data_IF_636365646120
#
_entry.id   IF_636365646120
#
_cell.length_a   1.000
_cell.length_b   1.000
_cell.length_c   1.000
_cell.angle_alpha   90.00
_cell.angle_beta   90.00
_cell.angle_gamma   90.00
#
_symmetry.space_group_name_H-M   'P 1'
#
loop_
_entity.id
_entity.type
_entity.pdbx_description
1 polymer ?
#
# COMPACT_ATOMS: atom_id res chain seq x y z
N UNK A 1 -21.32 -4.94 75.41
CA UNK A 1 -21.33 -5.52 74.03
C UNK A 1 -21.38 -5.01 73.15
N UNK A 2 -20.18 -4.46 72.54
CA UNK A 2 -19.38 -3.24 71.80
C UNK A 2 -18.38 -3.66 71.05
N UNK A 3 -18.08 -4.60 70.03
CA UNK A 3 -17.20 -4.47 69.74
C UNK A 3 -17.23 -5.21 67.68
N UNK A 4 -18.25 -5.12 67.33
CA UNK A 4 -18.84 -6.24 65.74
C UNK A 4 -19.12 -5.27 64.75
N UNK A 5 -19.74 -3.80 65.15
CA UNK A 5 -20.02 -2.66 64.44
C UNK A 5 -19.35 -2.42 63.52
N UNK A 6 -17.83 -1.51 63.81
CA UNK A 6 -16.92 -1.27 63.34
C UNK A 6 -16.10 -2.02 62.34
N UNK A 7 -15.87 -3.61 62.53
CA UNK A 7 -14.98 -4.12 61.78
C UNK A 7 -15.49 -4.66 60.37
N UNK A 8 -16.62 -4.89 60.28
CA UNK A 8 -17.73 -4.92 59.16
C UNK A 8 -17.65 -3.54 58.14
N UNK A 9 -17.61 -2.52 58.27
CA UNK A 9 -17.32 -1.00 57.86
C UNK A 9 -16.38 -1.08 57.33
N UNK A 10 -15.37 -1.44 58.11
CA UNK A 10 -13.56 -0.98 57.31
C UNK A 10 -13.34 -2.54 56.72
N UNK A 11 -14.05 -3.60 56.59
CA UNK A 11 -14.03 -4.47 55.66
C UNK A 11 -14.77 -4.08 54.27
N UNK A 12 -16.07 -3.29 54.42
CA UNK A 12 -16.62 -2.96 53.62
C UNK A 12 -16.08 -1.84 52.44
N UNK A 13 -15.85 -0.75 53.72
CA UNK A 13 -14.71 -0.02 52.71
C UNK A 13 -13.78 -0.28 52.22
N UNK A 14 -12.47 -1.71 52.39
CA UNK A 14 -11.32 -1.95 51.76
C UNK A 14 -12.11 -2.64 50.51
N UNK A 15 -13.29 -3.57 50.92
CA UNK A 15 -13.73 -3.99 49.29
C UNK A 15 -14.24 -2.97 48.16
N UNK A 16 -15.06 -1.77 48.78
CA UNK A 16 -15.47 -0.72 47.81
C UNK A 16 -14.15 -0.48 47.22
N UNK A 17 -13.12 0.50 47.87
CA UNK A 17 -12.04 1.08 47.24
C UNK A 17 -11.12 -0.32 46.54
N UNK A 18 -10.68 -1.19 46.81
CA UNK A 18 -10.42 -2.15 46.00
C UNK A 18 -10.98 -2.61 44.38
N UNK A 19 -12.23 -2.54 44.46
CA UNK A 19 -12.86 -2.35 43.58
C UNK A 19 -12.94 -0.67 42.15
N UNK A 20 -13.38 0.07 43.02
CA UNK A 20 -13.12 1.20 42.41
C UNK A 20 -11.67 1.51 41.78
N UNK A 21 -10.21 1.09 42.67
CA UNK A 21 -8.89 0.78 41.85
C UNK A 21 -8.72 -0.40 40.84
N UNK A 22 -9.81 -1.62 40.85
CA UNK A 22 -9.72 -2.23 39.88
C UNK A 22 -10.37 -2.05 38.54
N UNK A 23 -11.35 -1.07 38.98
CA UNK A 23 -11.96 -0.58 37.29
C UNK A 23 -11.66 0.42 37.19
N UNK A 24 -10.70 0.93 37.47
CA UNK A 24 -10.23 2.19 37.14
C UNK A 24 -8.86 2.10 36.24
N UNK A 25 -8.51 0.73 37.16
CA UNK A 25 -7.54 0.13 36.21
C UNK A 25 -7.45 -0.68 34.90
N UNK A 26 -8.56 -1.54 34.60
CA UNK A 26 -9.70 -1.99 33.71
C UNK A 26 -9.22 -0.78 32.33
N UNK A 27 -9.85 0.25 32.41
CA UNK A 27 -10.82 0.97 31.95
C UNK A 27 -9.26 1.86 31.47
N UNK A 28 -8.28 2.48 32.33
CA UNK A 28 -7.05 2.63 31.88
C UNK A 28 -6.37 1.84 30.59
N UNK A 29 -6.20 0.20 30.93
CA UNK A 29 -5.36 -0.29 30.27
C UNK A 29 -6.80 -0.18 28.77
N UNK A 30 -7.65 -0.49 28.93
CA UNK A 30 -8.78 -0.57 27.79
C UNK A 30 -8.37 0.52 26.60
N UNK A 31 -8.49 1.98 27.24
CA UNK A 31 -7.92 2.95 26.94
C UNK A 31 -6.96 3.02 26.40
N UNK A 32 -5.64 3.08 27.38
CA UNK A 32 -3.90 3.47 26.98
C UNK A 32 -3.40 2.06 26.19
N UNK A 33 -3.83 0.82 26.05
CA UNK A 33 -3.12 -0.61 25.89
C UNK A 33 -3.92 -0.52 24.42
N UNK A 34 -4.83 -0.52 23.42
CA UNK A 34 -5.04 -0.20 22.80
C UNK A 34 -5.03 0.70 21.57
N UNK A 35 -3.67 1.00 20.91
CA UNK A 35 -3.46 1.71 19.77
C UNK A 35 -4.57 2.17 19.27
N UNK A 36 -5.14 3.04 18.71
CA UNK A 36 -6.40 2.90 18.00
C UNK A 36 -6.07 2.23 16.62
N UNK A 37 -6.67 0.83 16.07
CA UNK A 37 -6.56 0.05 15.31
C UNK A 37 -6.20 1.21 13.92
N UNK A 38 -4.51 0.78 13.68
CA UNK A 38 -3.91 2.29 13.09
C UNK A 38 -4.52 1.37 11.81
N UNK A 39 -5.08 1.73 11.08
CA UNK A 39 -5.68 1.24 9.47
C UNK A 39 -4.62 0.88 8.91
N UNK A 40 -4.07 -0.35 9.00
CA UNK A 40 -3.29 -0.81 8.13
C UNK A 40 -3.40 -0.21 6.56
N UNK A 41 -2.15 0.50 6.25
CA UNK A 41 -2.50 0.96 5.35
C UNK A 41 -2.70 0.07 4.14
N UNK A 42 -3.94 -0.06 3.51
CA UNK A 42 -4.68 -1.30 2.54
C UNK A 42 -3.40 -1.33 1.22
N UNK A 43 -3.24 -0.45 0.82
CA UNK A 43 -2.19 -0.71 -0.53
C UNK A 43 -1.34 0.65 -0.29
N UNK A 44 -0.09 0.70 -0.59
CA UNK A 44 0.06 2.16 -1.08
C UNK A 44 1.10 1.82 -2.28
N UNK A 45 0.40 2.86 -3.60
CA UNK A 45 1.17 2.33 -5.18
C UNK A 45 1.81 3.72 -5.19
N UNK A 46 2.95 3.53 -5.49
CA UNK A 46 3.71 4.93 -6.44
C UNK A 46 3.34 4.79 -7.80
N UNK A 47 3.60 6.05 -8.68
CA UNK A 47 3.81 5.80 -10.37
C UNK A 47 4.50 6.83 -10.96
N UNK A 48 5.34 6.52 -11.73
CA UNK A 48 6.17 7.64 -12.17
C UNK A 48 5.95 7.31 -13.56
N UNK A 49 6.76 8.50 -14.69
CA UNK A 49 6.60 8.41 -15.94
C UNK A 49 8.27 8.67 -16.72
N UNK A 50 8.43 7.88 -17.26
CA UNK A 50 9.82 8.13 -18.02
C UNK A 50 9.48 8.20 -19.14
N UNK A 51 10.42 9.45 -20.20
CA UNK A 51 10.52 9.40 -21.56
C UNK A 51 11.48 8.39 -21.87
N UNK A 52 11.18 7.54 -23.03
CA UNK A 52 12.40 6.40 -23.66
C UNK A 52 12.49 7.05 -24.79
N UNK A 53 11.90 7.89 -25.54
CA UNK A 53 11.90 7.97 -27.23
C UNK A 53 11.37 9.10 -27.12
N UNK A 54 11.36 10.19 -28.19
CA UNK A 54 10.48 11.25 -28.90
C UNK A 54 9.21 11.30 -27.95
N UNK A 55 8.87 10.25 -28.41
CA UNK A 55 7.31 9.44 -28.58
C UNK A 55 6.96 8.61 -27.96
N UNK A 56 7.62 7.97 -27.30
CA UNK A 56 7.45 6.94 -26.09
C UNK A 56 7.55 6.95 -24.87
N UNK A 57 7.11 6.57 -24.43
CA UNK A 57 7.21 6.86 -22.70
C UNK A 57 6.72 5.28 -21.64
N UNK A 58 7.10 4.99 -20.18
CA UNK A 58 6.95 4.02 -19.48
C UNK A 58 5.87 4.72 -18.76
N UNK A 59 5.08 4.19 -17.95
CA UNK A 59 4.40 4.57 -16.77
C UNK A 59 5.05 3.11 -15.81
N UNK A 60 6.01 3.55 -14.59
CA UNK A 60 6.15 2.32 -13.50
C UNK A 60 5.40 2.66 -12.40
N UNK A 61 4.26 1.27 -12.22
CA UNK A 61 3.85 1.63 -11.40
C UNK A 61 4.38 0.73 -10.02
N UNK A 62 4.67 0.99 -8.71
CA UNK A 62 5.29 0.45 -8.15
C UNK A 62 4.61 0.11 -6.53
N UNK A 63 4.47 -0.89 -5.83
CA UNK A 63 4.35 -1.66 -4.63
C UNK A 63 5.37 -0.78 -3.64
N UNK A 64 4.95 -0.09 -2.49
CA UNK A 64 5.46 0.89 -2.28
C UNK A 64 5.53 0.31 -0.02
N UNK A 65 4.61 -0.66 -0.05
CA UNK A 65 4.00 -1.32 1.39
C UNK A 65 2.66 -1.25 1.09
N UNK A 66 2.41 -1.69 2.31
CA UNK A 66 0.76 -2.51 2.70
C UNK A 66 0.66 -3.96 2.47
N UNK A 67 -0.31 -4.43 1.98
CA UNK A 67 -1.10 -5.89 1.77
C UNK A 67 -0.65 -5.87 0.63
N UNK A 68 -0.71 -7.02 0.62
CA UNK A 68 -0.68 -7.94 -0.91
C UNK A 68 -2.31 -7.74 -2.26
N UNK A 69 -1.36 -7.86 -3.41
CA UNK A 69 -2.55 -6.98 -4.14
C UNK A 69 -2.52 -7.86 -5.69
N UNK A 70 -3.32 -8.26 -5.74
CA UNK A 70 -4.03 -9.24 -7.06
C UNK A 70 -3.53 -7.67 -8.49
N UNK A 71 -2.88 -8.22 -9.03
CA UNK A 71 -2.74 -7.10 -10.24
C UNK A 71 -3.77 -7.47 -11.36
N UNK A 72 -4.30 -8.35 -11.33
CA UNK A 72 -4.99 -8.39 -12.38
C UNK A 72 -6.57 -8.04 -12.28
N UNK A 73 -6.56 -7.56 -10.98
CA UNK A 73 -8.28 -7.21 -10.73
C UNK A 73 -7.82 -5.92 -11.17
N UNK A 74 -6.25 -4.92 -10.92
CA UNK A 74 -6.17 -3.89 -11.34
C UNK A 74 -6.57 -3.19 -12.69
N UNK A 75 -6.93 -1.72 -12.64
CA UNK A 75 -7.31 -0.91 -13.93
C UNK A 75 -6.50 -0.02 -14.07
N UNK A 76 -5.67 0.34 -14.98
CA UNK A 76 -4.52 1.57 -15.11
C UNK A 76 -5.07 2.60 -15.99
N UNK A 77 -5.12 4.15 -15.81
CA UNK A 77 -5.71 4.82 -16.02
C UNK A 77 -4.17 6.04 -16.81
N UNK A 78 -3.96 6.43 -18.07
CA UNK A 78 -3.22 7.12 -18.09
C UNK A 78 -4.31 8.59 -18.61
N UNK A 79 -3.98 9.69 -17.98
CA UNK A 79 -4.41 10.48 -17.84
C UNK A 79 -3.21 11.95 -19.19
N UNK A 80 -3.41 12.05 -19.82
CA UNK A 80 -2.19 13.10 -20.74
C UNK A 80 -2.72 14.81 -20.51
N UNK A 81 -1.48 15.46 -20.95
CA UNK A 81 -1.97 16.91 -21.05
C UNK A 81 -1.23 17.74 -21.48
N UNK A 82 -1.53 18.95 -22.05
CA UNK A 82 -1.09 19.32 -22.77
C UNK A 82 -0.17 20.29 -22.27
N UNK A 83 0.99 21.44 -23.04
CA UNK A 83 2.48 21.76 -22.16
C UNK A 83 1.82 22.70 -21.34
N UNK A 84 0.84 23.31 -21.92
CA UNK A 84 0.18 24.16 -20.25
C UNK A 84 -0.44 23.91 -19.20
N UNK A 85 -0.56 22.06 -19.09
CA UNK A 85 -1.25 21.51 -17.96
C UNK A 85 -2.57 21.37 -17.80
N UNK A 86 -3.51 21.85 -18.92
CA UNK A 86 -4.61 21.36 -19.36
C UNK A 86 -4.86 19.61 -19.87
N UNK A 87 -5.63 19.19 -19.17
CA UNK A 87 -6.00 17.87 -19.46
C UNK A 87 -6.28 17.87 -20.77
N UNK A 88 -6.13 16.71 -21.43
CA UNK A 88 -5.85 16.23 -22.35
C UNK A 88 -6.94 15.45 -22.92
N UNK A 89 -6.57 14.35 -22.27
CA UNK A 89 -7.46 12.54 -22.17
C UNK A 89 -7.33 12.09 -21.52
N UNK A 90 -8.24 11.68 -20.55
CA UNK A 90 -8.08 9.59 -19.97
C UNK A 90 -8.13 8.61 -20.47
N UNK A 91 -7.16 7.60 -20.90
CA UNK A 91 -8.18 6.61 -21.30
C UNK A 91 -7.29 5.24 -20.43
N UNK A 92 -7.90 3.82 -20.49
CA UNK A 92 -7.10 2.89 -20.17
C UNK A 92 -6.18 2.47 -20.68
N UNK A 93 -5.08 1.62 -19.79
CA UNK A 93 -3.87 1.40 -20.38
C UNK A 93 -3.60 0.04 -20.16
N UNK A 94 -3.18 -0.66 -20.94
CA UNK A 94 -2.55 -2.30 -20.69
C UNK A 94 -1.74 -2.29 -20.07
N UNK A 95 -1.39 -3.22 -18.47
CA UNK A 95 0.15 -3.81 -17.90
C UNK A 95 1.01 -4.44 -19.37
N UNK A 96 2.07 -3.81 -19.25
CA UNK A 96 3.10 -4.53 -20.57
C UNK A 96 4.28 -5.32 -19.72
N UNK A 97 4.93 -5.14 -18.97
CA UNK A 97 5.56 -5.94 -18.06
C UNK A 97 5.47 -5.92 -16.75
N UNK A 98 5.96 -6.85 -15.97
CA UNK A 98 6.01 -7.57 -14.11
C UNK A 98 7.40 -7.44 -14.02
N UNK A 99 7.63 -7.27 -13.50
CA UNK A 99 9.00 -6.98 -12.21
C UNK A 99 8.96 -7.24 -10.93
N UNK A 100 9.70 -8.74 -10.15
CA UNK A 100 9.86 -8.52 -9.71
C UNK A 100 10.98 -7.23 -8.69
N UNK A 101 10.91 -7.61 -7.32
CA UNK A 101 11.53 -6.22 -6.57
C UNK A 101 13.18 -6.05 -7.14
N UNK A 102 13.73 -7.03 -6.84
CA UNK A 102 14.79 -7.45 -6.90
C UNK A 102 15.87 -7.21 -8.55
N UNK A 103 14.60 -7.80 -9.78
CA UNK A 103 14.46 -7.66 -10.73
C UNK A 103 14.77 -6.24 -11.51
N UNK A 104 13.92 -5.61 -10.80
CA UNK A 104 13.73 -3.94 -11.43
C UNK A 104 14.72 -3.07 -10.80
N UNK A 105 15.61 -3.20 -9.55
CA UNK A 105 16.33 -2.26 -8.82
C UNK A 105 17.45 -3.02 -9.58
N UNK A 106 17.59 -3.50 -10.17
CA UNK A 106 19.16 -3.72 -10.85
C UNK A 106 18.92 -3.27 -12.50
N UNK A 107 17.33 -2.59 -12.72
CA UNK A 107 17.62 -2.00 -14.00
C UNK A 107 18.13 -1.05 -14.08
N UNK A 108 18.90 -0.11 -15.16
CA UNK A 108 18.77 0.48 -15.89
C UNK A 108 18.05 1.31 -16.74
N UNK A 109 17.45 2.69 -16.71
CA UNK A 109 16.52 3.26 -17.88
C UNK A 109 16.63 2.49 -19.21
N UNK A 110 17.85 2.35 -19.95
CA UNK A 110 17.90 1.44 -21.52
C UNK A 110 17.67 0.25 -21.40
N UNK A 111 17.63 -0.58 -20.50
CA UNK A 111 16.98 -1.64 -20.06
C UNK A 111 15.34 -1.81 -19.97
N UNK A 112 15.15 -1.16 -19.45
CA UNK A 112 13.41 -1.00 -19.33
C UNK A 112 12.87 -0.32 -20.19
N UNK A 113 13.78 0.91 -21.37
CA UNK A 113 13.09 1.54 -22.23
C UNK A 113 13.11 0.38 -23.60
N UNK A 114 14.31 -0.43 -23.25
CA UNK A 114 14.55 -1.39 -24.79
C UNK A 114 14.33 -2.69 -24.26
N UNK A 115 13.77 -3.49 -24.05
CA UNK A 115 13.84 -5.04 -23.82
C UNK A 115 14.46 -5.74 -24.33
N UNK A 116 15.22 -6.30 -24.76
CA UNK A 116 15.78 -7.13 -25.05
C UNK A 116 14.95 -8.51 -25.88
N UNK A 117 15.43 -8.84 -27.34
CA UNK A 117 14.38 -10.05 -27.60
C UNK A 117 14.37 -11.19 -26.46
N UNK A 118 15.16 -11.73 -26.04
CA UNK A 118 15.25 -12.75 -25.06
C UNK A 118 14.59 -12.00 -24.01
N UNK A 119 14.87 -10.96 -23.51
CA UNK A 119 14.65 -10.78 -22.05
C UNK A 119 12.88 -10.66 -21.92
N UNK A 120 12.44 -10.55 -23.29
CA UNK A 120 10.78 -9.87 -23.08
C UNK A 120 9.61 -11.08 -23.53
N UNK A 121 9.75 -12.36 -22.75
CA UNK A 121 8.75 -12.82 -22.58
C UNK A 121 9.28 -13.08 -21.39
N UNK A 122 10.00 -13.41 -19.98
CA UNK A 122 9.68 -13.80 -18.59
C UNK A 122 8.85 -13.03 -18.04
N UNK A 123 9.20 -11.84 -17.97
CA UNK A 123 8.54 -10.62 -17.47
C UNK A 123 7.39 -9.95 -18.03
N UNK A 124 6.78 -10.38 -19.18
CA UNK A 124 5.55 -10.19 -20.23
C UNK A 124 5.01 -10.28 -18.93
N UNK A 125 3.83 -9.46 -18.66
CA UNK A 125 2.13 -9.17 -18.15
C UNK A 125 1.37 -10.27 -18.85
N UNK A 126 1.28 -11.42 -17.63
CA UNK A 126 0.45 -12.38 -18.33
C UNK A 126 -0.66 -12.65 -17.00
N UNK A 127 -1.33 -13.73 -17.23
CA UNK A 127 -2.41 -14.22 -16.40
C UNK A 127 -1.96 -15.10 -15.06
N UNK A 128 -0.65 -15.40 -15.19
CA UNK A 128 0.20 -16.17 -13.79
C UNK A 128 0.40 -14.82 -12.73
N UNK A 129 0.61 -13.88 -13.51
CA UNK A 129 0.83 -13.00 -12.22
C UNK A 129 -0.63 -12.38 -11.66
N UNK A 130 -0.24 -13.23 -10.09
CA UNK A 130 -1.71 -13.22 -9.16
C UNK A 130 -1.32 -12.43 -7.93
N UNK A 131 0.05 -12.05 -7.87
CA UNK A 131 0.26 -11.38 -6.22
C UNK A 131 1.48 -10.11 -7.01
N UNK A 132 1.36 -8.85 -6.28
CA UNK A 132 1.89 -7.96 -6.15
C UNK A 132 2.51 -7.41 -4.68
N UNK A 133 3.81 -7.35 -4.56
CA UNK A 133 4.34 -7.31 -3.15
C UNK A 133 4.83 -6.21 -2.88
N UNK A 134 5.21 -5.62 -1.97
CA UNK A 134 6.55 -4.68 -1.84
C UNK A 134 7.32 -4.66 -2.81
N UNK A 135 7.70 -3.46 -3.52
CA UNK A 135 9.08 -3.39 -4.48
C UNK A 135 8.40 -4.30 -5.52
N UNK A 136 7.23 -4.88 -5.91
CA UNK A 136 7.41 -5.23 -7.49
C UNK A 136 6.88 -3.85 -8.25
N UNK A 137 6.99 -4.03 -9.83
CA UNK A 137 6.81 -3.10 -9.96
C UNK A 137 6.02 -4.07 -11.51
N UNK A 138 4.74 -2.74 -12.22
CA UNK A 138 4.27 -2.84 -13.44
C UNK A 138 4.68 -1.90 -14.10
N UNK A 139 5.29 -2.25 -15.20
CA UNK A 139 5.61 -1.57 -16.32
C UNK A 139 4.54 -1.27 -17.43
N UNK A 140 3.99 -0.19 -17.86
CA UNK A 140 3.21 0.04 -19.14
C UNK A 140 3.65 0.67 -20.22
N UNK A 141 3.71 0.26 -21.39
CA UNK A 141 4.21 1.35 -22.57
C UNK A 141 3.21 1.82 -23.22
N UNK A 142 3.51 2.91 -23.51
CA UNK A 142 2.57 3.70 -24.47
C UNK A 142 3.31 5.11 -25.29
N UNK A 143 3.15 5.05 -26.22
CA UNK A 143 3.60 5.57 -27.36
C UNK A 143 2.28 6.40 -28.03
N UNK A 144 2.59 8.24 -27.89
CA UNK A 144 2.07 9.25 -28.38
C UNK A 144 1.43 9.03 -29.81
N UNK A 145 0.63 9.01 -29.60
CA UNK A 145 -0.31 9.31 -31.35
C UNK A 145 0.13 10.44 -31.68
N UNK A 146 1.05 10.47 -33.49
CA UNK A 146 1.17 11.74 -34.00
C UNK A 146 -0.24 12.39 -34.34
N UNK A 147 0.25 13.87 -33.71
CA UNK A 147 -0.94 14.49 -34.10
C UNK A 147 -0.72 14.82 -35.72
#
# INVERSE_FOLDING_TARGET
MMKDNGLSEIIGALILVALVITGIGIIGVVLLSTPPPVSKEKVVLSSSCMQCDTNSFIIVTRHEGGDVIDPQKMKFYLSTEYFNRTFKERFEIAPTWFYPAEIYSSMDKVKICSPGDDYNLTYKYNENVKSMKNGDVIVSWYVMKKN
#
